data_IF_090380465631
#
_entry.id   IF_090380465631
#
_cell.length_a   1.000
_cell.length_b   1.000
_cell.length_c   1.000
_cell.angle_alpha   90.00
_cell.angle_beta   90.00
_cell.angle_gamma   90.00
#
_symmetry.space_group_name_H-M   'P 1'
#
loop_
_entity.id
_entity.type
_entity.pdbx_description
1 polymer ?
#
# COMPACT_ATOMS: atom_id res chain seq x y z
N UNK A 1 11.54 -9.54 22.99
CA UNK A 1 10.92 -9.29 21.49
C UNK A 1 9.62 -10.30 21.08
N UNK A 2 8.51 -10.88 20.96
CA UNK A 2 7.68 -11.78 20.58
C UNK A 2 7.94 -12.12 19.44
N UNK A 3 8.42 -13.13 18.40
CA UNK A 3 8.14 -13.46 17.38
C UNK A 3 6.87 -13.20 16.47
N UNK A 4 5.95 -13.33 17.20
CA UNK A 4 4.87 -12.75 16.44
C UNK A 4 4.87 -11.38 15.86
N UNK A 5 5.10 -10.38 16.53
CA UNK A 5 5.60 -8.69 15.97
C UNK A 5 6.18 -8.85 14.65
N UNK A 6 7.41 -9.54 15.09
CA UNK A 6 8.16 -9.87 13.34
C UNK A 6 7.31 -10.13 11.74
N UNK A 7 6.47 -11.50 12.45
CA UNK A 7 5.76 -11.92 11.11
C UNK A 7 4.71 -10.97 10.78
N UNK A 8 4.22 -10.66 11.84
CA UNK A 8 3.21 -9.58 11.52
C UNK A 8 3.35 -8.58 10.79
N UNK A 9 4.91 -7.64 11.19
CA UNK A 9 5.76 -7.11 9.90
C UNK A 9 5.71 -7.64 8.72
N UNK A 10 6.23 -8.43 8.21
CA UNK A 10 6.95 -9.10 6.99
C UNK A 10 5.03 -9.57 6.39
N UNK A 11 4.28 -9.68 6.98
CA UNK A 11 2.71 -10.43 6.20
C UNK A 11 2.13 -8.78 5.69
N UNK A 12 2.29 -7.85 6.59
CA UNK A 12 1.93 -6.17 6.60
C UNK A 12 2.67 -5.68 5.23
N UNK A 13 4.21 -6.25 5.46
CA UNK A 13 5.05 -5.43 3.73
C UNK A 13 4.89 -5.94 2.83
N UNK A 14 4.17 -7.51 2.84
CA UNK A 14 3.72 -7.76 1.84
C UNK A 14 2.50 -7.67 1.28
N UNK A 15 1.59 -7.74 1.87
CA UNK A 15 0.01 -7.20 1.90
C UNK A 15 0.36 -5.83 1.10
N UNK A 16 1.31 -5.12 1.44
CA UNK A 16 1.44 -4.01 1.03
C UNK A 16 2.18 -3.96 -0.50
N UNK A 17 3.09 -4.69 -1.21
CA UNK A 17 3.74 -5.11 -1.90
C UNK A 17 2.67 -5.37 -2.98
N UNK A 18 1.70 -6.29 -2.84
CA UNK A 18 0.73 -7.07 -3.57
C UNK A 18 -0.47 -5.34 -3.61
N UNK A 19 -1.27 -5.11 -2.74
CA UNK A 19 -1.88 -4.18 -2.58
C UNK A 19 -1.32 -2.72 -4.06
N UNK A 20 0.19 -2.56 -3.59
CA UNK A 20 0.40 -1.81 -4.29
C UNK A 20 0.61 -2.31 -6.06
N UNK A 21 0.77 -3.69 -6.95
CA UNK A 21 0.63 -4.27 -7.80
C UNK A 21 -0.83 -3.91 -8.22
N UNK A 22 -2.26 -4.48 -7.10
CA UNK A 22 -2.91 -3.87 -7.84
C UNK A 22 -3.58 -3.13 -8.17
N UNK A 23 -3.01 -1.81 -7.32
CA UNK A 23 -3.15 -0.19 -7.48
C UNK A 23 -2.43 -0.22 -8.93
N UNK A 24 -1.50 -0.40 -9.19
CA UNK A 24 -1.12 -0.39 -10.67
C UNK A 24 -2.00 -0.79 -11.60
N UNK A 25 -2.01 -2.05 -11.44
CA UNK A 25 -3.40 -2.75 -12.31
C UNK A 25 -4.28 -2.26 -12.65
N UNK A 26 -4.99 -1.72 -11.45
CA UNK A 26 -6.03 -0.84 -11.81
C UNK A 26 -5.85 0.61 -12.77
N UNK A 27 -4.61 1.29 -12.69
CA UNK A 27 -4.86 2.12 -13.52
C UNK A 27 -4.31 1.44 -14.99
N UNK A 28 -3.43 0.47 -15.30
CA UNK A 28 -3.69 -0.19 -16.64
C UNK A 28 -5.13 -0.31 -16.92
N UNK A 29 -6.20 -0.82 -16.59
CA UNK A 29 -7.25 -1.26 -16.88
C UNK A 29 -8.20 0.26 -17.04
N UNK A 30 -7.83 1.47 -16.37
CA UNK A 30 -8.62 2.61 -16.46
C UNK A 30 -8.25 3.01 -17.82
N UNK A 31 -6.88 2.85 -18.43
CA UNK A 31 -6.34 3.02 -19.92
C UNK A 31 -6.45 2.76 -20.47
N UNK A 32 -6.95 1.04 -20.68
CA UNK A 32 -7.23 0.61 -21.60
C UNK A 32 -8.89 0.25 -21.56
N UNK A 33 -9.68 1.22 -20.72
CA UNK A 33 -11.03 1.28 -20.88
C UNK A 33 -11.35 2.98 -21.72
N UNK A 34 -10.42 3.71 -21.09
CA UNK A 34 -10.21 4.84 -21.94
C UNK A 34 -9.94 4.85 -23.45
N UNK A 35 -9.11 3.58 -23.93
CA UNK A 35 -9.00 3.13 -25.31
C UNK A 35 -10.23 2.77 -25.89
N UNK A 36 -10.56 1.94 -25.27
CA UNK A 36 -11.71 1.14 -25.65
C UNK A 36 -13.31 1.98 -26.15
N UNK A 37 -13.05 2.62 -25.26
CA UNK A 37 -14.16 3.84 -25.52
C UNK A 37 -14.03 5.20 -26.43
N UNK A 38 -12.43 5.62 -26.75
CA UNK A 38 -12.10 5.88 -28.10
C UNK A 38 -12.61 5.10 -29.47
N UNK A 39 -12.69 3.94 -29.15
CA UNK A 39 -12.56 3.08 -30.17
C UNK A 39 -13.65 2.61 -30.36
N UNK A 40 -14.94 2.69 -29.95
CA UNK A 40 -16.24 3.17 -29.58
C UNK A 40 -17.01 1.72 -29.08
N UNK A 41 -15.94 0.43 -28.61
CA UNK A 41 -16.14 -0.52 -28.24
C UNK A 41 -17.59 -0.28 -26.15
N UNK A 42 -17.97 0.82 -26.60
CA UNK A 42 -18.66 0.96 -24.92
C UNK A 42 -18.95 0.05 -24.12
N UNK A 43 -19.40 -1.44 -24.70
CA UNK A 43 -19.09 -2.65 -23.75
C UNK A 43 -18.06 -3.01 -22.89
N UNK A 44 -17.28 -2.95 -23.87
CA UNK A 44 -15.63 -3.31 -23.15
C UNK A 44 -15.39 -2.43 -21.96
N UNK A 45 -15.50 -0.83 -22.53
CA UNK A 45 -15.16 0.10 -21.28
C UNK A 45 -15.73 -0.23 -20.31
N UNK A 46 -17.06 0.14 -19.95
CA UNK A 46 -18.40 -0.06 -19.28
C UNK A 46 -17.82 -1.18 -18.17
N UNK A 47 -16.88 -2.62 -18.50
CA UNK A 47 -17.02 -3.35 -17.33
C UNK A 47 -15.61 -3.48 -16.87
N UNK A 48 -14.95 -2.95 -17.68
CA UNK A 48 -13.19 -2.68 -17.55
C UNK A 48 -12.64 -1.26 -16.41
N UNK A 49 -14.09 -0.36 -16.43
CA UNK A 49 -14.52 0.90 -15.34
C UNK A 49 -15.05 -0.11 -14.20
N UNK A 50 -15.62 -0.33 -14.31
CA UNK A 50 -16.47 -1.33 -13.27
C UNK A 50 -15.39 -2.29 -12.28
N UNK A 51 -14.85 -2.45 -12.84
CA UNK A 51 -13.58 -4.11 -12.52
C UNK A 51 -12.46 -3.12 -11.79
N UNK A 52 -12.00 -1.91 -12.21
CA UNK A 52 -10.99 -1.05 -11.60
C UNK A 52 -11.31 -0.92 -10.53
N UNK A 53 -12.81 -0.06 -10.42
CA UNK A 53 -13.57 0.87 -9.20
C UNK A 53 -13.14 -0.14 -8.11
N UNK A 54 -13.53 -1.67 -7.79
CA UNK A 54 -12.80 -2.66 -6.93
C UNK A 54 -11.83 -2.65 -6.49
N UNK A 55 -10.60 -2.37 -7.89
CA UNK A 55 -9.01 -2.12 -7.34
C UNK A 55 -8.79 -0.71 -6.25
N UNK A 56 -9.75 0.02 -6.43
CA UNK A 56 -9.71 0.92 -5.72
C UNK A 56 -9.02 1.11 -4.49
N UNK A 57 -10.13 0.25 -3.67
CA UNK A 57 -9.92 -0.36 -2.11
C UNK A 57 -8.40 -0.84 -1.92
N UNK A 58 -7.64 -1.21 -3.01
CA UNK A 58 -5.97 -1.33 -2.66
C UNK A 58 -5.56 -0.35 -2.54
N UNK A 59 -6.15 0.63 -2.80
CA UNK A 59 -5.05 2.15 -2.30
C UNK A 59 -5.22 2.30 -0.23
N UNK A 60 -6.10 1.88 -0.26
CA UNK A 60 -5.79 2.54 1.56
C UNK A 60 -5.24 1.74 2.35
N UNK A 61 -4.81 0.60 1.92
CA UNK A 61 -4.31 -0.62 3.21
C UNK A 61 -2.21 0.08 2.85
N UNK A 62 -1.58 0.68 1.34
CA UNK A 62 -0.84 1.04 1.51
C UNK A 62 -0.58 2.32 2.09
N UNK A 63 -1.39 3.11 1.69
CA UNK A 63 -1.03 4.72 2.51
C UNK A 63 -1.27 4.42 4.11
N UNK A 64 -1.67 3.81 5.25
CA UNK A 64 -2.18 3.25 6.11
C UNK A 64 -0.62 2.52 6.59
N UNK A 65 -0.56 1.85 5.90
CA UNK A 65 1.10 0.97 6.25
C UNK A 65 2.30 1.60 5.87
N UNK A 66 2.36 3.19 5.17
CA UNK A 66 3.58 3.39 4.80
C UNK A 66 3.49 4.65 6.00
N UNK A 67 2.54 4.66 6.63
CA UNK A 67 2.50 5.88 7.51
C UNK A 67 2.83 5.24 9.40
N UNK A 68 2.90 3.69 9.20
CA UNK A 68 2.50 3.07 10.33
C UNK A 68 4.42 2.29 10.40
N UNK A 69 5.29 1.91 8.87
CA UNK A 69 6.48 2.37 8.94
C UNK A 69 7.55 3.05 9.51
N UNK A 70 6.84 4.61 8.67
CA UNK A 70 7.78 5.44 9.03
C UNK A 70 7.48 5.85 10.40
N UNK A 71 6.60 5.44 11.49
CA UNK A 71 6.15 6.17 12.66
C UNK A 71 7.10 5.00 13.40
N UNK A 72 7.54 3.73 12.97
CA UNK A 72 8.22 2.77 13.63
C UNK A 72 9.98 3.42 13.99
N UNK A 73 10.21 3.27 12.97
CA UNK A 73 11.86 3.81 13.01
C UNK A 73 11.73 5.48 13.63
N UNK A 74 11.14 6.34 13.66
CA UNK A 74 11.26 7.78 14.49
C UNK A 74 10.75 7.12 15.65
N UNK A 75 10.16 6.21 16.63
CA UNK A 75 9.73 5.64 18.02
C UNK A 75 11.30 5.23 17.95
N UNK A 76 11.98 3.73 17.68
CA UNK A 76 13.01 3.60 18.00
C UNK A 76 14.20 4.72 17.72
N UNK A 77 14.65 5.25 17.35
CA UNK A 77 14.98 6.28 17.03
C UNK A 77 15.39 7.64 18.40
N UNK A 78 13.76 7.41 18.90
CA UNK A 78 14.02 8.51 19.65
C UNK A 78 14.23 7.34 20.98
N UNK A 79 13.73 6.05 21.11
CA UNK A 79 14.02 5.47 22.23
C UNK A 79 15.54 5.11 22.64
N UNK A 80 15.95 4.73 21.40
CA UNK A 80 17.69 5.16 21.36
C UNK A 80 18.40 6.49 21.92
N UNK A 81 17.95 7.42 21.65
CA UNK A 81 17.92 9.04 21.77
C UNK A 81 17.99 8.92 23.34
N UNK A 82 17.00 8.28 24.00
CA UNK A 82 16.54 8.19 25.29
C UNK A 82 17.52 7.40 26.25
N UNK A 83 17.64 6.32 25.79
CA UNK A 83 18.79 5.49 26.23
C UNK A 83 19.70 5.96 26.00
N UNK A 84 20.42 6.17 24.85
CA UNK A 84 21.82 6.88 24.90
C UNK A 84 21.96 7.96 26.03
N UNK A 85 21.01 9.03 26.13
CA UNK A 85 20.73 10.06 27.06
C UNK A 85 20.91 9.52 28.43
N UNK A 86 20.54 8.41 28.57
CA UNK A 86 20.27 7.75 30.22
C UNK A 86 21.57 7.52 30.46
N UNK A 87 22.16 6.88 29.45
CA UNK A 87 23.47 6.27 29.68
C UNK A 87 24.91 7.08 30.20
N UNK A 88 24.21 8.40 30.10
CA UNK A 88 25.68 10.05 29.77
C UNK A 88 24.95 10.29 30.99
N UNK A 89 24.43 10.09 31.62
CA UNK A 89 23.97 10.64 33.06
C UNK A 89 24.42 10.12 34.56
#
# INVERSE_FOLDING_TARGET
MTTFKVFLRDLLGLVLILSTVLALFSLLLDLTALFAYLHHDSGHASLLLHESFYLLVFFIPPYFIGKYINRAEVVQAVEDFLLMKSKQS
#
